data_IF_171358222029
#
_entry.id   IF_171358222029
#
_cell.length_a   1.000
_cell.length_b   1.000
_cell.length_c   1.000
_cell.angle_alpha   90.00
_cell.angle_beta   90.00
_cell.angle_gamma   90.00
#
_symmetry.space_group_name_H-M   'P 1'
#
loop_
_entity.id
_entity.type
_entity.pdbx_description
1 polymer ?
#
# COMPACT_ATOMS: atom_id res chain seq x y z
N UNK A 1 7.34 -12.08 -4.68
CA UNK A 1 5.62 -12.02 -5.28
C UNK A 1 5.39 -11.05 -6.43
N UNK A 2 5.31 -11.08 -7.61
CA UNK A 2 5.15 -10.16 -8.49
C UNK A 2 3.32 -9.54 -8.20
N UNK A 3 3.60 -8.36 -7.89
CA UNK A 3 2.12 -6.95 -7.68
C UNK A 3 2.20 -7.27 -9.43
N UNK A 4 0.38 -6.88 -9.60
CA UNK A 4 0.63 -6.56 -11.00
C UNK A 4 -0.82 -5.26 -10.43
N UNK A 5 -0.47 -4.50 -11.96
CA UNK A 5 -1.26 -3.74 -11.26
C UNK A 5 -2.99 -3.88 -12.69
N UNK A 6 -3.53 -3.72 -11.52
CA UNK A 6 -5.14 -4.02 -11.94
C UNK A 6 -5.67 -3.15 -12.86
N UNK A 7 -6.61 -2.90 -14.45
CA UNK A 7 -6.78 -1.77 -14.77
C UNK A 7 -8.78 -2.19 -14.54
N UNK A 8 -9.38 -0.89 -13.18
CA UNK A 8 -10.55 -0.71 -13.72
C UNK A 8 -11.35 -0.02 -14.34
N UNK A 9 -11.33 1.01 -14.57
CA UNK A 9 -11.17 2.01 -16.17
C UNK A 9 -9.79 2.48 -16.65
N UNK A 10 -10.69 3.30 -17.75
CA UNK A 10 -9.05 3.96 -18.17
C UNK A 10 -8.36 4.70 -17.79
N UNK A 11 -9.23 5.64 -16.46
CA UNK A 11 -8.26 6.46 -16.02
C UNK A 11 -8.01 5.96 -14.18
N UNK A 12 -8.19 4.98 -14.48
CA UNK A 12 -8.53 3.71 -12.55
C UNK A 12 -7.58 2.77 -12.41
N UNK A 13 -6.67 2.54 -11.97
CA UNK A 13 -5.47 1.21 -11.55
C UNK A 13 -5.52 1.44 -10.40
N UNK A 14 -5.65 -0.23 -9.66
CA UNK A 14 -5.50 -0.27 -8.37
C UNK A 14 -3.93 -1.07 -8.02
N UNK A 15 -3.16 -1.03 -7.60
CA UNK A 15 -1.75 -1.70 -6.94
C UNK A 15 -1.83 -1.07 -5.40
N UNK A 16 -1.34 -3.13 -5.18
CA UNK A 16 -1.12 -3.21 -3.91
C UNK A 16 -1.91 -2.80 -3.05
N UNK A 17 -3.53 -2.65 -3.30
CA UNK A 17 -5.19 -1.89 -2.59
C UNK A 17 -4.57 -0.46 -2.76
N UNK A 18 -3.36 0.03 -3.11
CA UNK A 18 -3.97 1.77 -3.70
C UNK A 18 -4.33 1.58 -5.06
N UNK A 19 -5.17 2.80 -4.79
CA UNK A 19 -5.74 3.19 -5.99
C UNK A 19 -4.66 4.38 -6.85
N UNK A 20 -4.66 3.97 -8.22
CA UNK A 20 -3.85 5.20 -8.63
C UNK A 20 -4.77 5.99 -9.73
N UNK A 21 -4.78 7.07 -9.60
CA UNK A 21 -6.14 7.66 -10.87
C UNK A 21 -5.45 8.77 -11.81
N UNK A 22 -5.41 8.71 -12.70
CA UNK A 22 -5.43 9.24 -13.85
C UNK A 22 -6.33 10.31 -14.25
N UNK A 23 -5.45 11.90 -13.55
CA UNK A 23 -6.14 13.25 -13.60
C UNK A 23 -6.25 13.67 -15.26
N UNK A 24 -7.57 13.97 -15.53
CA UNK A 24 -7.55 14.83 -16.52
C UNK A 24 -6.48 16.16 -17.20
N UNK A 25 -6.11 15.98 -18.39
CA UNK A 25 -5.17 17.08 -18.64
C UNK A 25 -5.26 18.65 -19.18
N UNK A 26 -5.05 19.76 -18.49
CA UNK A 26 -5.48 20.92 -18.38
C UNK A 26 -4.40 22.12 -18.83
N UNK A 27 -4.67 23.23 -19.25
CA UNK A 27 -4.09 24.15 -19.90
C UNK A 27 -2.98 24.57 -18.70
N UNK A 28 -3.23 24.51 -17.51
CA UNK A 28 -2.50 24.71 -16.69
C UNK A 28 -1.13 23.35 -16.46
N UNK A 29 -1.75 22.16 -16.78
CA UNK A 29 -1.12 20.82 -16.41
C UNK A 29 -1.00 20.33 -17.65
N UNK A 30 -0.83 20.17 -18.97
CA UNK A 30 -0.17 19.16 -20.31
C UNK A 30 -0.29 17.90 -20.05
N UNK A 31 0.76 17.62 -19.22
CA UNK A 31 1.26 16.34 -18.91
C UNK A 31 0.30 15.36 -17.84
N UNK A 32 0.14 14.22 -17.99
CA UNK A 32 -0.04 12.60 -17.63
C UNK A 32 0.08 13.07 -16.50
N UNK A 33 -1.13 13.17 -15.09
CA UNK A 33 -0.81 13.27 -13.76
C UNK A 33 -1.49 12.19 -13.47
N UNK A 34 -0.91 11.61 -12.38
CA UNK A 34 -1.24 10.18 -11.29
C UNK A 34 -1.42 10.21 -9.69
N UNK A 35 -2.56 10.55 -9.43
CA UNK A 35 -2.91 10.74 -7.99
C UNK A 35 -2.95 8.92 -7.22
N UNK A 36 -2.21 9.81 -6.12
CA UNK A 36 -2.08 7.79 -5.33
C UNK A 36 -2.88 7.85 -4.23
N UNK A 37 -3.95 6.91 -4.04
CA UNK A 37 -4.41 6.97 -2.99
C UNK A 37 -5.09 5.63 -1.93
N UNK A 38 -5.51 5.18 -1.05
CA UNK A 38 -5.61 4.22 -0.68
C UNK A 38 -6.25 4.63 1.10
N UNK A 39 -7.56 4.11 0.90
CA UNK A 39 -8.77 3.84 1.77
C UNK A 39 -8.79 5.46 2.02
N UNK A 40 -9.29 6.26 1.02
CA UNK A 40 -9.75 7.74 1.72
C UNK A 40 -8.22 8.56 1.48
N UNK A 41 -7.33 8.23 1.97
CA UNK A 41 -5.76 8.84 2.64
C UNK A 41 -4.91 9.25 1.11
N UNK A 42 -4.85 10.06 0.78
CA UNK A 42 -4.03 11.20 -0.28
C UNK A 42 -2.21 10.84 -0.08
N UNK A 43 -1.27 10.45 -1.16
CA UNK A 43 -0.33 10.24 -0.79
C UNK A 43 0.71 10.93 -1.91
N UNK A 44 0.04 11.57 -2.66
CA UNK A 44 0.85 12.63 -3.51
C UNK A 44 0.23 12.43 -5.38
N UNK A 45 0.84 12.77 -6.20
CA UNK A 45 0.78 12.92 -7.14
C UNK A 45 2.00 13.16 -8.25
N UNK A 46 1.93 12.09 -9.17
CA UNK A 46 3.44 11.64 -9.81
C UNK A 46 2.95 12.16 -11.40
N UNK A 47 3.74 12.80 -12.33
CA UNK A 47 3.98 12.61 -13.66
C UNK A 47 3.77 11.26 -14.41
N UNK A 48 4.52 10.29 -13.61
CA UNK A 48 4.19 9.18 -14.32
C UNK A 48 3.95 7.53 -13.36
N UNK A 49 2.39 6.56 -13.91
CA UNK A 49 2.34 5.56 -13.93
C UNK A 49 3.30 4.76 -12.95
N UNK A 50 4.61 4.91 -13.86
CA UNK A 50 5.81 3.91 -13.21
C UNK A 50 6.33 4.46 -11.47
N UNK A 51 6.38 5.61 -11.70
CA UNK A 51 6.38 6.68 -10.51
C UNK A 51 5.95 6.34 -9.06
N UNK A 52 4.21 6.18 -9.60
CA UNK A 52 3.20 6.20 -8.61
C UNK A 52 3.85 4.65 -8.31
N UNK A 53 3.77 3.66 -8.89
CA UNK A 53 3.94 2.47 -8.40
C UNK A 53 5.41 2.22 -7.57
N UNK A 54 6.35 2.72 -8.06
CA UNK A 54 7.59 2.95 -7.19
C UNK A 54 7.59 2.93 -5.55
N UNK A 55 7.22 4.25 -5.82
CA UNK A 55 6.45 4.85 -4.23
C UNK A 55 5.76 3.79 -3.44
N UNK A 56 4.58 3.27 -4.27
CA UNK A 56 3.97 2.32 -3.60
C UNK A 56 4.71 1.09 -3.17
N UNK A 57 5.54 0.55 -3.86
CA UNK A 57 6.52 -0.38 -3.48
C UNK A 57 7.27 0.07 -2.41
N UNK A 58 7.81 1.41 -2.35
CA UNK A 58 8.72 1.46 -1.17
C UNK A 58 7.74 1.87 0.16
N UNK A 59 6.46 2.47 -0.24
CA UNK A 59 5.34 2.36 1.54
C UNK A 59 5.36 1.24 1.85
N UNK A 60 5.23 -0.21 1.05
CA UNK A 60 5.07 -1.18 1.54
C UNK A 60 6.28 -1.85 1.93
N UNK A 61 7.34 -1.55 1.45
CA UNK A 61 8.39 -2.23 1.88
C UNK A 61 8.84 -1.44 3.35
N UNK A 62 8.84 -0.29 3.63
CA UNK A 62 8.95 0.56 5.06
C UNK A 62 8.00 0.07 5.53
N UNK A 63 6.67 0.41 5.36
CA UNK A 63 5.52 -1.26 5.84
C UNK A 63 5.78 -2.27 6.53
N UNK A 64 6.37 -2.93 5.78
CA UNK A 64 6.93 -4.57 5.94
C UNK A 64 7.79 -4.10 7.32
N UNK A 65 8.85 -3.91 7.07
CA UNK A 65 10.10 -3.44 7.92
C UNK A 65 9.65 -3.04 9.37
N UNK A 66 9.00 -1.85 9.29
CA UNK A 66 8.20 -1.40 10.33
C UNK A 66 7.27 -2.47 11.59
N UNK A 67 6.80 -3.37 10.95
CA UNK A 67 5.68 -4.10 10.96
C UNK A 67 6.80 -5.63 11.76
N UNK A 68 7.72 -6.09 10.98
CA UNK A 68 8.78 -6.67 11.55
C UNK A 68 9.48 -6.24 13.46
N UNK A 69 10.09 -5.31 12.67
CA UNK A 69 10.85 -4.32 14.28
C UNK A 69 9.54 -4.51 15.02
N UNK A 70 8.46 -4.28 15.42
CA UNK A 70 7.38 -4.57 16.05
C UNK A 70 7.13 -5.67 16.51
N UNK A 71 6.77 -6.71 15.68
CA UNK A 71 6.38 -8.15 15.99
C UNK A 71 7.92 -8.57 16.77
N UNK A 72 9.10 -8.46 16.35
CA UNK A 72 10.08 -8.60 17.50
C UNK A 72 10.00 -7.93 18.77
N UNK A 73 9.31 -6.99 19.40
CA UNK A 73 8.96 -6.41 20.53
C UNK A 73 7.77 -7.05 20.99
N UNK A 74 7.07 -7.66 20.12
CA UNK A 74 6.20 -8.27 20.75
C UNK A 74 6.64 -9.46 21.93
N UNK A 75 6.69 -9.61 23.21
CA UNK A 75 6.57 -10.54 23.63
C UNK A 75 5.78 -11.36 23.67
N UNK A 76 6.04 -12.24 23.06
CA UNK A 76 5.40 -13.69 23.05
C UNK A 76 4.76 -14.44 24.52
N UNK A 77 4.18 -13.79 25.03
CA UNK A 77 3.57 -13.99 26.29
C UNK A 77 3.06 -15.78 26.20
N UNK A 78 3.75 -16.43 26.50
CA UNK A 78 3.14 -17.87 26.63
C UNK A 78 2.07 -18.23 27.03
N UNK A 79 1.03 -18.36 26.04
CA UNK A 79 -0.03 -19.34 26.24
C UNK A 79 0.43 -20.61 26.40
N UNK A 80 0.40 -20.64 27.88
CA UNK A 80 0.89 -22.20 28.74
C UNK A 80 -0.37 -22.20 28.72
N UNK A 81 -1.13 -23.14 27.96
CA UNK A 81 -2.38 -24.23 28.30
C UNK A 81 -2.23 -24.73 29.73
N UNK A 82 -2.56 -24.28 30.84
CA UNK A 82 -2.61 -25.10 32.04
C UNK A 82 -3.93 -26.31 31.51
N UNK A 83 -3.32 -27.19 31.00
CA UNK A 83 -4.30 -28.61 31.36
C UNK A 83 -4.38 -29.02 32.81
N UNK A 84 -5.27 -28.01 33.39
CA UNK A 84 -5.86 -28.09 35.20
C UNK A 84 -6.90 -29.55 34.80
N UNK A 85 -5.86 -30.69 34.93
CA UNK A 85 -6.66 -32.03 35.90
C UNK A 85 -7.67 -31.95 37.18
N UNK A 86 -8.15 -32.54 37.60
CA UNK A 86 -9.34 -32.51 38.88
C UNK A 86 -11.02 -31.90 38.45
N UNK A 87 -11.47 -32.73 38.32
CA UNK A 87 -11.92 -34.43 39.78
C UNK A 87 -12.78 -35.16 39.05
#
# INVERSE_FOLDING_TARGET
MNHQIVNMTKHLSIYRGFTIQRLPRSVAYPNHRYQVTKDGLYYGQDFAQAEAVKIIDTLCAAQQEWMEKLSRFTPSSEVTSVSGINE
#
